data_IF_317221281176
#
_entry.id   IF_317221281176
#
_cell.length_a   1.000
_cell.length_b   1.000
_cell.length_c   1.000
_cell.angle_alpha   90.00
_cell.angle_beta   90.00
_cell.angle_gamma   90.00
#
_symmetry.space_group_name_H-M   'P 1'
#
loop_
_entity.id
_entity.type
_entity.pdbx_description
1 polymer ?
#
# COMPACT_ATOMS: atom_id res chain seq x y z
N UNK A 1 5.04 11.76 1.27
CA UNK A 1 5.65 10.62 1.12
C UNK A 1 6.04 10.18 0.33
N UNK A 2 7.52 9.72 -0.07
CA UNK A 2 8.12 8.96 -1.01
C UNK A 2 7.78 7.20 -0.95
N UNK A 3 7.25 7.04 -2.17
CA UNK A 3 6.81 5.62 -2.23
C UNK A 3 7.86 4.85 -2.50
N UNK A 4 7.84 3.67 -1.00
CA UNK A 4 8.63 2.77 -0.68
C UNK A 4 8.11 1.30 -0.96
N UNK A 5 8.95 0.32 -1.21
CA UNK A 5 8.61 -1.08 -1.28
C UNK A 5 9.15 -1.65 -0.11
N UNK A 6 8.23 -2.78 0.30
CA UNK A 6 8.01 -3.29 1.73
C UNK A 6 7.71 -4.29 1.89
N UNK A 7 8.50 -5.33 2.51
CA UNK A 7 7.87 -6.62 2.93
C UNK A 7 7.46 -6.39 4.70
N UNK A 8 6.11 -6.99 4.99
CA UNK A 8 5.71 -7.18 6.28
C UNK A 8 5.40 -8.34 6.67
N UNK A 9 5.83 -8.91 7.61
CA UNK A 9 5.52 -9.70 8.42
C UNK A 9 3.79 -9.83 9.88
N UNK A 10 3.07 -10.50 9.27
CA UNK A 10 1.84 -9.83 10.50
C UNK A 10 0.75 -11.19 10.88
N UNK A 11 0.52 -10.94 11.81
CA UNK A 11 -0.78 -11.88 12.25
C UNK A 11 -2.23 -11.24 11.75
N UNK A 12 -2.97 -12.50 11.45
CA UNK A 12 -4.32 -11.87 11.24
C UNK A 12 -5.41 -13.16 12.16
N UNK A 13 -6.63 -12.44 12.51
CA UNK A 13 -7.60 -13.48 13.01
C UNK A 13 -7.92 -14.31 11.85
N UNK A 14 -8.40 -15.44 12.38
CA UNK A 14 -8.75 -16.47 11.54
C UNK A 14 -10.11 -17.02 12.20
N UNK A 15 -10.73 -17.59 11.98
CA UNK A 15 -12.40 -18.37 11.57
C UNK A 15 -11.70 -19.94 12.04
N UNK A 16 -11.13 -20.01 13.14
CA UNK A 16 -10.64 -21.99 13.47
C UNK A 16 -11.38 -22.85 12.84
N UNK A 17 -12.71 -22.68 13.06
CA UNK A 17 -13.82 -24.09 12.74
C UNK A 17 -14.92 -22.97 11.81
N UNK A 18 -15.85 -24.20 10.88
CA UNK A 18 -16.39 -24.61 9.65
C UNK A 18 -17.97 -25.34 10.22
N UNK A 19 -18.66 -24.26 10.75
CA UNK A 19 -19.99 -25.02 11.84
C UNK A 19 -19.32 -25.38 13.09
N UNK A 20 -20.15 -26.21 13.72
CA UNK A 20 -20.05 -26.69 15.24
C UNK A 20 -19.05 -27.33 15.39
N UNK A 21 -18.23 -27.30 15.93
CA UNK A 21 -16.92 -27.92 16.42
C UNK A 21 -17.03 -28.58 18.23
N UNK A 22 -16.13 -29.17 18.94
CA UNK A 22 -15.43 -29.43 20.19
C UNK A 22 -14.82 -28.61 20.35
N UNK A 23 -15.07 -28.36 21.82
CA UNK A 23 -14.53 -27.33 22.00
C UNK A 23 -12.82 -27.50 22.75
N UNK A 24 -12.68 -28.93 22.92
CA UNK A 24 -11.42 -29.81 22.77
C UNK A 24 -10.88 -29.80 21.77
N UNK A 25 -11.18 -29.54 20.85
CA UNK A 25 -10.55 -29.76 18.82
C UNK A 25 -10.12 -28.18 18.72
N UNK A 26 -10.55 -27.13 19.68
CA UNK A 26 -10.08 -26.01 19.48
C UNK A 26 -8.85 -25.76 19.43
N UNK A 27 -8.50 -24.80 17.90
CA UNK A 27 -7.09 -24.57 18.06
C UNK A 27 -6.69 -22.91 18.04
N UNK A 28 -6.22 -22.31 19.29
CA UNK A 28 -6.65 -20.83 18.94
C UNK A 28 -4.97 -20.16 18.64
N UNK A 29 -5.08 -20.14 17.57
CA UNK A 29 -3.95 -19.87 16.64
C UNK A 29 -4.17 -18.28 15.51
N UNK A 30 -3.40 -18.00 15.30
CA UNK A 30 -3.63 -16.28 14.04
C UNK A 30 -2.99 -16.95 13.38
N UNK A 31 -3.20 -16.92 12.08
CA UNK A 31 -3.27 -16.57 10.97
C UNK A 31 -1.79 -16.18 10.76
N UNK A 32 -0.83 -16.78 10.11
CA UNK A 32 0.24 -15.91 10.18
C UNK A 32 0.97 -15.59 8.35
N UNK A 33 0.83 -14.19 8.16
CA UNK A 33 0.53 -13.53 6.78
C UNK A 33 2.15 -12.16 6.62
N UNK A 34 2.27 -12.77 5.33
CA UNK A 34 3.57 -11.95 4.87
C UNK A 34 2.94 -11.22 3.59
N UNK A 35 3.37 -9.67 3.55
CA UNK A 35 2.93 -8.83 2.69
C UNK A 35 3.61 -7.87 1.62
N UNK A 36 3.85 -7.67 1.00
CA UNK A 36 4.91 -7.34 -0.24
C UNK A 36 3.63 -6.13 -0.76
N UNK A 37 4.63 -4.46 -0.51
CA UNK A 37 3.40 -3.63 -1.54
C UNK A 37 4.33 -2.63 -1.15
N UNK A 38 3.87 -1.47 -1.96
CA UNK A 38 4.11 -0.19 -1.88
C UNK A 38 3.67 0.56 -0.76
N UNK A 39 4.67 1.18 0.27
CA UNK A 39 4.02 1.83 1.44
C UNK A 39 3.78 3.37 1.06
N UNK A 40 2.54 4.02 1.02
CA UNK A 40 1.70 4.65 0.66
C UNK A 40 1.43 5.89 1.85
N UNK A 41 0.85 4.87 3.10
CA UNK A 41 1.25 6.33 4.15
C UNK A 41 0.87 5.24 5.65
N UNK A 42 1.55 6.12 6.51
CA UNK A 42 1.70 5.75 7.88
C UNK A 42 1.16 6.49 8.84
N UNK A 43 0.66 5.96 9.99
CA UNK A 43 0.74 7.40 10.81
C UNK A 43 1.13 6.26 12.32
N UNK A 44 0.66 6.93 13.54
CA UNK A 44 0.80 6.08 14.41
C UNK A 44 0.59 5.18 15.22
N UNK A 45 -0.67 4.91 14.57
CA UNK A 45 -1.69 3.34 14.81
C UNK A 45 -0.94 2.22 13.52
N UNK A 46 -1.32 3.05 12.25
CA UNK A 46 -1.16 2.20 10.93
C UNK A 46 -0.35 2.48 10.03
N UNK A 47 -0.29 1.49 9.19
CA UNK A 47 0.49 1.67 7.82
C UNK A 47 -0.58 1.27 6.61
N UNK A 48 -0.26 1.77 5.26
CA UNK A 48 -1.12 0.87 4.34
C UNK A 48 -0.11 1.35 2.86
N UNK A 49 -0.45 -0.52 2.94
CA UNK A 49 0.30 -0.57 1.69
C UNK A 49 -0.36 -0.74 0.51
N UNK A 50 0.10 -0.81 -0.80
CA UNK A 50 -0.65 -1.18 -1.74
C UNK A 50 0.11 -1.96 -3.29
N UNK A 51 -1.06 -2.42 -3.84
CA UNK A 51 -0.43 -3.46 -4.65
C UNK A 51 -0.43 -3.02 -6.23
N UNK A 52 -0.67 -1.84 -6.52
CA UNK A 52 -0.69 -0.66 -7.91
C UNK A 52 -0.68 0.72 -7.53
N UNK A 53 0.58 1.45 -8.00
CA UNK A 53 0.63 2.86 -8.17
C UNK A 53 0.88 3.42 -9.24
N UNK A 54 0.00 3.88 -9.38
CA UNK A 54 -0.08 5.15 -10.94
C UNK A 54 0.32 6.71 -10.85
N UNK A 55 0.82 7.16 -11.88
CA UNK A 55 1.14 8.30 -11.24
C UNK A 55 1.84 9.33 -12.03
N UNK A 56 1.57 10.68 -12.92
CA UNK A 56 2.16 11.48 -13.60
C UNK A 56 2.12 12.91 -12.75
N UNK A 57 2.88 13.38 -13.28
CA UNK A 57 3.04 14.85 -12.78
C UNK A 57 1.74 15.45 -11.74
N UNK A 58 0.64 15.40 -12.23
CA UNK A 58 -0.73 15.69 -12.15
C UNK A 58 -1.45 15.02 -10.93
N UNK A 59 -0.84 14.22 -10.38
CA UNK A 59 -1.78 12.99 -9.67
C UNK A 59 -0.99 11.62 -9.56
N UNK A 60 -1.10 11.30 -8.23
CA UNK A 60 -1.06 9.29 -8.12
C UNK A 60 -2.52 8.74 -7.66
N UNK A 61 -2.46 7.70 -8.34
CA UNK A 61 -3.58 6.91 -8.03
C UNK A 61 -3.00 5.07 -7.54
N UNK A 62 -4.11 4.93 -6.77
CA UNK A 62 -3.88 3.58 -5.95
C UNK A 62 -4.66 2.41 -5.89
N UNK A 63 -4.17 0.85 -6.00
CA UNK A 63 -4.86 0.48 -6.22
C UNK A 63 -4.32 -1.16 -5.16
N UNK A 64 -5.45 -1.49 -4.90
CA UNK A 64 -5.16 -2.92 -3.93
C UNK A 64 -4.47 -2.45 -2.61
N UNK A 65 -5.21 -1.91 -1.62
CA UNK A 65 -4.53 -1.13 -0.46
C UNK A 65 -5.35 -2.16 0.34
N UNK A 66 -4.20 -2.14 1.49
CA UNK A 66 -4.41 -3.21 2.83
C UNK A 66 -3.74 -2.20 4.10
N UNK A 67 -4.38 -2.03 4.93
CA UNK A 67 -4.27 -0.99 6.49
C UNK A 67 -3.99 -2.24 7.00
N UNK A 68 -2.87 -2.07 7.83
CA UNK A 68 -2.27 -2.90 8.66
C UNK A 68 -2.56 -1.92 9.76
N UNK A 69 -3.05 -2.44 11.37
CA UNK A 69 -3.01 -1.98 12.38
C UNK A 69 -1.12 -2.55 12.64
N UNK A 70 -0.07 -1.59 13.09
CA UNK A 70 1.00 -1.35 13.93
C UNK A 70 1.24 -3.05 14.97
N UNK A 71 0.14 -3.41 15.37
CA UNK A 71 0.24 -3.74 17.12
C UNK A 71 0.07 -5.49 15.86
N UNK A 72 -0.22 -5.81 15.07
CA UNK A 72 -0.02 -6.51 14.28
C UNK A 72 1.04 -6.99 13.75
N UNK A 73 1.92 -6.32 13.13
CA UNK A 73 3.08 -6.05 12.72
C UNK A 73 3.99 -6.92 13.71
N UNK A 74 4.87 -8.16 12.89
CA UNK A 74 5.97 -8.71 13.85
C UNK A 74 7.40 -7.86 13.16
N UNK A 75 7.36 -8.54 11.80
CA UNK A 75 8.55 -7.73 11.40
C UNK A 75 8.15 -6.41 10.11
N UNK A 76 8.86 -6.06 9.92
CA UNK A 76 9.22 -5.22 8.93
C UNK A 76 10.34 -4.63 8.32
N UNK A 77 9.93 -5.03 6.70
CA UNK A 77 11.93 -4.76 5.74
C UNK A 77 11.44 -4.05 4.72
N UNK A 78 12.48 -3.11 4.74
CA UNK A 78 12.76 -2.35 3.45
C UNK A 78 13.14 -2.97 2.37
N UNK A 79 12.38 -3.25 0.95
CA UNK A 79 13.08 -3.91 -0.06
C UNK A 79 13.81 -2.94 -0.84
N UNK A 80 14.94 -2.96 -1.68
CA UNK A 80 15.38 -2.76 -2.57
C UNK A 80 14.75 -2.75 -4.14
N UNK A 81 15.33 -2.38 -5.51
CA UNK A 81 14.63 -2.68 -6.71
C UNK A 81 16.08 -2.97 -7.49
N UNK A 82 16.18 -3.92 -8.01
CA UNK A 82 17.24 -4.33 -9.01
C UNK A 82 16.66 -4.30 -10.34
N UNK A 83 16.44 -3.52 -11.15
CA UNK A 83 15.53 -3.29 -12.00
C UNK A 83 15.98 -1.72 -12.59
N UNK A 84 16.26 -2.30 -13.98
CA UNK A 84 16.98 -0.54 -15.08
C UNK A 84 15.76 -0.74 -16.06
N UNK A 85 15.13 0.10 -15.95
CA UNK A 85 13.84 0.76 -16.58
C UNK A 85 14.42 1.19 -18.02
N UNK A 86 13.94 0.50 -19.19
CA UNK A 86 14.06 1.11 -20.85
C UNK A 86 13.53 2.87 -20.23
N UNK A 87 14.20 3.70 -21.63
CA UNK A 87 13.79 4.99 -21.40
C UNK A 87 12.40 5.45 -21.68
N UNK A 88 11.92 4.85 -22.61
CA UNK A 88 10.56 4.61 -23.02
C UNK A 88 9.50 4.12 -21.90
N UNK A 89 10.04 3.10 -21.30
CA UNK A 89 8.75 2.32 -20.46
C UNK A 89 9.10 2.53 -18.88
N UNK A 90 9.77 2.89 -18.37
CA UNK A 90 10.31 3.03 -17.18
C UNK A 90 10.08 4.38 -16.37
N UNK A 91 9.52 5.52 -16.56
CA UNK A 91 8.96 6.28 -16.28
C UNK A 91 8.77 6.52 -14.49
N UNK A 92 7.37 5.87 -14.59
CA UNK A 92 7.09 5.73 -12.84
C UNK A 92 7.77 5.66 -12.22
N UNK A 93 8.74 3.82 -12.43
CA UNK A 93 9.87 3.27 -11.78
C UNK A 93 11.13 4.11 -11.77
N UNK A 94 11.05 4.77 -12.73
CA UNK A 94 12.39 6.03 -12.40
C UNK A 94 12.17 6.66 -11.51
N UNK A 95 10.75 7.53 -11.42
CA UNK A 95 10.43 8.72 -10.55
C UNK A 95 10.35 8.08 -9.29
N UNK A 96 9.80 6.90 -8.86
CA UNK A 96 9.70 5.96 -7.54
C UNK A 96 11.80 5.64 -6.95
N UNK A 97 12.50 5.24 -8.02
CA UNK A 97 14.19 5.12 -7.83
C UNK A 97 14.56 6.60 -7.12
N UNK A 98 14.66 7.17 -8.21
CA UNK A 98 15.15 9.08 -7.65
C UNK A 98 14.29 9.58 -6.38
N UNK A 99 13.30 8.91 -6.18
CA UNK A 99 12.62 9.67 -4.97
C UNK A 99 11.81 10.46 -5.37
N UNK A 100 11.03 11.04 -6.83
CA UNK A 100 10.51 11.92 -6.86
C UNK A 100 8.66 11.78 -7.04
N UNK A 101 8.89 10.55 -6.77
CA UNK A 101 7.50 9.83 -7.02
C UNK A 101 6.62 10.10 -5.17
N UNK A 102 5.53 10.97 -5.19
CA UNK A 102 5.55 11.11 -3.96
C UNK A 102 3.98 11.12 -3.72
N UNK A 103 3.39 10.15 -2.71
CA UNK A 103 1.68 10.00 -2.60
C UNK A 103 1.58 11.25 -1.67
N UNK A 104 0.90 12.15 -1.96
CA UNK A 104 0.12 13.23 -1.59
C UNK A 104 -1.42 13.78 -1.33
N UNK A 105 -1.96 13.12 -1.09
CA UNK A 105 -3.58 13.17 -0.79
C UNK A 105 -4.31 14.57 -0.54
N UNK A 106 -3.03 15.81 0.02
CA UNK A 106 -4.04 16.68 -0.68
C UNK A 106 -3.82 17.18 -1.77
N UNK A 107 -2.57 17.08 -2.30
CA UNK A 107 -2.51 17.78 -3.90
C UNK A 107 -3.28 17.02 -4.68
N UNK A 108 -3.44 15.56 -4.59
CA UNK A 108 -4.52 14.88 -5.40
C UNK A 108 -5.43 15.37 -5.42
N UNK A 109 -6.15 15.70 -4.31
CA UNK A 109 -7.44 15.79 -3.85
C UNK A 109 -8.00 17.81 -4.50
N UNK A 110 -6.58 18.41 -4.41
CA UNK A 110 -6.96 19.76 -4.83
C UNK A 110 -6.98 19.41 -6.29
N UNK A 111 -6.06 18.87 -7.24
CA UNK A 111 -5.62 18.52 -8.61
C UNK A 111 -7.56 18.31 -8.47
N UNK A 112 -8.03 17.07 -7.89
CA UNK A 112 -9.07 16.42 -9.07
C UNK A 112 -10.41 17.64 -8.55
N UNK A 113 -10.42 18.37 -7.53
CA UNK A 113 -11.61 19.89 -7.32
C UNK A 113 -11.10 20.60 -8.57
N UNK A 114 -9.78 20.80 -8.75
CA UNK A 114 -9.81 21.75 -10.33
C UNK A 114 -10.32 21.43 -11.36
N UNK A 115 -9.92 20.05 -11.86
CA UNK A 115 -10.18 19.43 -12.71
C UNK A 115 -11.97 19.05 -12.87
N UNK A 116 -12.43 18.60 -12.11
CA UNK A 116 -14.19 18.45 -11.92
C UNK A 116 -15.01 20.35 -12.13
N UNK A 117 -13.99 21.59 -11.84
CA UNK A 117 -14.89 22.41 -11.84
C UNK A 117 -14.73 22.97 -13.35
N UNK A 118 -13.19 22.74 -14.08
CA UNK A 118 -12.77 22.94 -15.27
C UNK A 118 -13.71 22.43 -16.66
N UNK A 119 -14.45 21.40 -15.89
CA UNK A 119 -15.26 20.41 -16.92
C UNK A 119 -16.71 21.11 -16.58
N UNK A 120 -17.07 21.77 -15.86
CA UNK A 120 -18.03 22.27 -15.66
C UNK A 120 -18.47 23.80 -16.84
N UNK A 121 -17.58 23.99 -17.03
CA UNK A 121 -17.22 25.33 -18.10
C UNK A 121 -17.07 25.04 -19.14
N UNK A 122 -16.74 23.84 -19.65
CA UNK A 122 -16.46 23.15 -21.13
C UNK A 122 -17.82 23.02 -22.03
#
# INVERSE_FOLDING_TARGET
MTVKLILVHWEDAITPTDGWTDITELKSELADCVSVGFLVEENDKTITIVSHVSGDEDGTDIDGSLVLDKTWIKERQDLSISYTPDKDVGRLVGRWLDGSLVVDKAKNKLKRKIDAESSRFK
#
